data_IF_171667835202
#
_entry.id   IF_171667835202
#
_cell.length_a   1.000
_cell.length_b   1.000
_cell.length_c   1.000
_cell.angle_alpha   90.00
_cell.angle_beta   90.00
_cell.angle_gamma   90.00
#
_symmetry.space_group_name_H-M   'P 1'
#
loop_
_entity.id
_entity.type
_entity.pdbx_description
1 polymer ?
#
# COMPACT_ATOMS: atom_id res chain seq x y z
N UNK A 1 -0.48 -14.54 6.13
CA UNK A 1 -0.70 -13.36 4.98
C UNK A 1 -1.29 -12.22 5.37
N UNK A 2 -0.85 -11.17 5.09
CA UNK A 2 -1.50 -9.81 5.69
C UNK A 2 -2.75 -9.71 5.25
N UNK A 3 -3.89 -9.97 5.59
CA UNK A 3 -5.34 -10.22 5.30
C UNK A 3 -5.97 -8.46 6.15
N UNK A 4 -6.41 -7.77 5.08
CA UNK A 4 -7.23 -6.72 5.65
C UNK A 4 -8.92 -6.97 5.49
N UNK A 5 -9.30 -7.38 6.37
CA UNK A 5 -10.83 -8.05 6.12
C UNK A 5 -11.61 -6.57 6.63
N UNK A 6 -12.84 -6.00 6.45
CA UNK A 6 -13.47 -4.98 7.39
C UNK A 6 -14.81 -5.43 6.79
N UNK A 7 -15.58 -6.06 7.59
CA UNK A 7 -17.16 -5.90 7.92
C UNK A 7 -17.62 -5.59 6.33
N UNK A 8 -18.42 -6.72 5.67
CA UNK A 8 -19.40 -6.47 4.21
C UNK A 8 -18.07 -6.33 3.36
N UNK A 9 -16.78 -6.60 3.41
CA UNK A 9 -15.91 -5.87 2.10
C UNK A 9 -15.34 -7.69 1.67
N UNK A 10 -14.75 -7.96 0.99
CA UNK A 10 -14.01 -9.48 0.26
C UNK A 10 -12.70 -8.87 1.19
N UNK A 11 -12.34 -9.78 1.74
CA UNK A 11 -10.71 -9.66 1.96
C UNK A 11 -9.32 -9.37 1.35
N UNK A 12 -8.87 -8.50 1.48
CA UNK A 12 -7.57 -8.49 0.48
C UNK A 12 -5.91 -8.88 1.01
N UNK A 13 -5.49 -9.51 0.23
CA UNK A 13 -4.74 -10.21 0.69
C UNK A 13 -3.25 -9.41 -0.07
N UNK A 14 -2.35 -8.94 0.62
CA UNK A 14 -0.40 -8.71 0.32
C UNK A 14 0.33 -9.95 0.15
N UNK A 15 0.34 -10.47 -0.89
CA UNK A 15 1.22 -11.92 -0.54
C UNK A 15 2.86 -10.84 -0.61
N UNK A 16 3.23 -10.02 -1.09
CA UNK A 16 4.19 -9.84 -1.88
C UNK A 16 4.86 -8.41 -0.79
N UNK A 17 4.48 -8.42 0.63
CA UNK A 17 4.39 -7.29 1.15
C UNK A 17 5.97 -6.91 2.35
N UNK A 18 6.41 -7.79 2.01
CA UNK A 18 7.79 -7.92 2.74
C UNK A 18 8.93 -8.45 1.64
N UNK A 19 8.41 -8.41 0.06
CA UNK A 19 9.54 -8.38 -1.31
C UNK A 19 9.88 -7.01 -1.63
N UNK A 20 11.61 -6.91 -1.60
CA UNK A 20 11.97 -5.55 -2.11
C UNK A 20 11.10 -5.82 -3.72
N UNK A 21 10.97 -4.62 -4.60
CA UNK A 21 10.64 -4.31 -5.93
C UNK A 21 11.53 -4.82 -6.55
N UNK A 22 12.96 -4.37 -6.61
CA UNK A 22 13.92 -5.29 -6.86
C UNK A 22 13.97 -6.71 -6.93
N UNK A 23 13.53 -7.55 -6.20
CA UNK A 23 13.45 -8.99 -5.74
C UNK A 23 12.59 -9.39 -7.14
N UNK A 24 10.99 -8.63 -6.60
CA UNK A 24 10.15 -9.14 -7.75
C UNK A 24 10.33 -9.26 -8.76
N UNK A 25 10.74 -7.70 -9.54
CA UNK A 25 11.48 -7.10 -10.79
C UNK A 25 12.24 -8.53 -11.46
N UNK A 26 13.56 -9.23 -10.65
CA UNK A 26 14.36 -10.01 -10.66
C UNK A 26 13.82 -11.45 -11.22
N UNK A 27 13.06 -11.43 -10.07
CA UNK A 27 11.91 -12.51 -10.32
C UNK A 27 11.09 -13.05 -11.94
N UNK A 28 10.67 -11.82 -12.12
CA UNK A 28 9.82 -11.73 -13.33
C UNK A 28 10.50 -12.09 -14.37
N UNK A 29 12.17 -11.25 -14.45
CA UNK A 29 13.25 -11.54 -15.79
C UNK A 29 13.19 -12.78 -15.88
N UNK A 30 14.24 -13.65 -14.58
CA UNK A 30 14.21 -14.72 -14.44
C UNK A 30 13.23 -15.56 -15.19
N UNK A 31 11.74 -15.73 -14.64
CA UNK A 31 11.12 -16.38 -14.77
C UNK A 31 10.20 -16.06 -16.38
N UNK A 32 11.33 -15.66 -17.19
CA UNK A 32 10.24 -14.91 -18.39
C UNK A 32 9.46 -14.47 -18.64
N UNK A 33 8.67 -13.53 -17.36
CA UNK A 33 6.87 -13.33 -17.14
C UNK A 33 7.16 -11.83 -18.27
N UNK A 34 5.78 -12.14 -19.09
CA UNK A 34 5.17 -10.82 -19.35
C UNK A 34 4.70 -10.00 -18.88
N UNK A 35 5.59 -8.23 -18.53
CA UNK A 35 4.96 -7.31 -17.84
C UNK A 35 5.13 -6.05 -18.54
N UNK A 36 4.42 -4.89 -18.04
CA UNK A 36 4.57 -4.11 -18.75
C UNK A 36 5.56 -2.88 -17.59
N UNK A 37 6.68 -2.78 -18.61
CA UNK A 37 8.00 -1.35 -17.90
C UNK A 37 7.25 -0.16 -18.01
N UNK A 38 6.57 0.23 -19.22
CA UNK A 38 6.42 1.38 -19.42
C UNK A 38 5.12 2.08 -18.30
N UNK A 39 5.78 3.04 -17.42
CA UNK A 39 5.26 3.83 -16.53
C UNK A 39 4.09 5.00 -17.59
N UNK A 40 3.27 5.62 -16.79
CA UNK A 40 2.05 6.53 -17.14
C UNK A 40 2.82 7.53 -17.13
N UNK A 41 2.13 8.48 -18.14
CA UNK A 41 3.00 9.90 -18.45
C UNK A 41 2.84 10.92 -17.59
N UNK A 42 1.74 10.95 -16.66
CA UNK A 42 1.17 11.86 -15.33
C UNK A 42 2.09 11.15 -13.82
N UNK A 43 2.55 9.80 -14.62
CA UNK A 43 3.47 9.42 -13.24
C UNK A 43 4.43 10.20 -12.33
N UNK A 44 5.34 11.01 -13.16
CA UNK A 44 6.42 11.98 -12.95
C UNK A 44 5.68 12.41 -11.83
N UNK A 45 4.52 13.22 -12.31
CA UNK A 45 3.57 14.77 -11.38
C UNK A 45 3.32 13.94 -9.84
N UNK A 46 3.48 12.63 -9.84
CA UNK A 46 2.91 11.74 -8.50
C UNK A 46 3.74 12.45 -7.14
N UNK A 47 3.33 13.08 -6.13
CA UNK A 47 4.14 13.24 -4.93
C UNK A 47 4.80 11.74 -4.50
N UNK A 48 4.06 11.06 -4.18
CA UNK A 48 4.59 9.49 -4.16
C UNK A 48 5.91 8.93 -4.51
N UNK A 49 6.39 9.86 -5.73
CA UNK A 49 7.87 9.69 -6.13
C UNK A 49 8.99 9.95 -4.86
N UNK A 50 8.55 10.98 -4.54
CA UNK A 50 9.61 11.74 -3.89
C UNK A 50 9.24 10.66 -2.67
N UNK A 51 8.48 10.55 -1.97
CA UNK A 51 8.44 9.65 -1.16
C UNK A 51 9.59 8.01 -1.14
N UNK A 52 9.13 7.39 -2.49
CA UNK A 52 9.79 6.12 -2.84
C UNK A 52 11.18 6.65 -2.83
N UNK A 53 11.78 7.88 -3.41
CA UNK A 53 13.15 8.43 -3.78
C UNK A 53 13.82 8.44 -2.19
N UNK A 54 13.43 8.92 -1.55
CA UNK A 54 13.64 9.30 -0.03
C UNK A 54 13.87 8.01 0.58
N UNK A 55 12.81 6.81 0.67
CA UNK A 55 12.90 5.76 1.06
C UNK A 55 14.20 4.59 0.68
N UNK A 56 14.38 4.96 -0.56
CA UNK A 56 15.48 4.30 -1.83
C UNK A 56 17.04 5.26 -1.28
N UNK A 57 16.76 6.12 -1.07
CA UNK A 57 18.01 7.14 -0.19
C UNK A 57 18.69 6.28 0.90
N UNK A 58 17.30 5.73 2.04
CA UNK A 58 17.60 5.87 3.02
C UNK A 58 18.35 3.94 3.25
N UNK A 59 17.58 3.41 1.98
CA UNK A 59 17.89 1.95 2.02
C UNK A 59 19.97 1.48 1.64
N UNK A 60 20.51 3.22 1.08
CA UNK A 60 21.79 2.65 0.78
C UNK A 60 22.39 2.81 2.00
N UNK A 61 21.95 3.14 2.84
CA UNK A 61 22.58 4.04 3.88
C UNK A 61 22.23 2.62 5.10
N UNK A 62 21.17 2.25 5.08
CA UNK A 62 20.82 1.16 6.05
C UNK A 62 19.55 0.07 4.98
N UNK A 63 20.32 -0.71 4.64
CA UNK A 63 19.67 -2.15 4.03
C UNK A 63 18.09 -2.48 4.55
N UNK A 64 17.85 -2.67 5.78
CA UNK A 64 16.93 -3.14 6.31
C UNK A 64 15.42 -2.27 6.79
N UNK A 65 15.81 -0.94 6.51
CA UNK A 65 15.14 0.54 6.80
C UNK A 65 14.00 0.05 6.43
N UNK A 66 13.53 -0.03 5.11
CA UNK A 66 11.94 -0.17 4.43
C UNK A 66 11.06 -1.27 5.42
N UNK A 67 11.85 -2.79 6.15
CA UNK A 67 11.67 -3.49 6.22
C UNK A 67 11.24 -2.97 7.81
N UNK A 68 11.97 -2.41 8.51
CA UNK A 68 12.23 -2.04 9.76
C UNK A 68 10.85 -0.52 9.86
N UNK A 69 10.70 -0.11 9.05
CA UNK A 69 9.71 1.31 8.88
C UNK A 69 8.21 0.17 8.69
N UNK A 70 8.28 -0.96 8.12
CA UNK A 70 6.99 -1.85 7.82
C UNK A 70 6.63 -2.33 9.17
N UNK A 71 7.44 -2.81 9.71
CA UNK A 71 7.41 -3.30 11.27
C UNK A 71 7.21 -2.65 12.12
N UNK A 72 7.45 -1.36 12.27
CA UNK A 72 7.66 0.11 13.20
C UNK A 72 5.93 0.40 12.78
N UNK A 73 5.87 0.70 11.84
CA UNK A 73 3.71 0.25 11.22
C UNK A 73 2.72 -0.55 11.76
N UNK A 74 3.49 -1.79 11.69
CA UNK A 74 2.07 -2.43 11.82
C UNK A 74 2.04 -3.17 13.46
N UNK A 75 3.05 -2.15 14.38
CA UNK A 75 3.11 -2.35 15.74
C UNK A 75 2.35 -0.87 16.26
N UNK A 76 2.13 -0.05 15.34
CA UNK A 76 1.53 1.15 15.60
C UNK A 76 0.09 1.20 16.38
N UNK A 77 -0.09 1.08 17.76
CA UNK A 77 -0.94 1.45 18.03
C UNK A 77 -1.81 3.07 18.27
N UNK A 78 -2.88 2.90 18.04
CA UNK A 78 -4.07 4.28 18.21
C UNK A 78 -4.31 4.24 20.12
N UNK A 79 -4.27 5.50 20.34
CA UNK A 79 -4.37 6.01 21.62
C UNK A 79 -6.23 5.72 21.71
N UNK A 80 -5.98 4.58 22.71
CA UNK A 80 -7.75 4.62 23.70
C UNK A 80 -8.23 5.83 23.50
N UNK A 81 -9.81 5.94 23.27
CA UNK A 81 -10.61 7.47 23.00
C UNK A 81 -10.26 8.52 21.81
N UNK A 82 -9.36 8.15 20.82
CA UNK A 82 -9.68 8.59 19.19
C UNK A 82 -11.33 8.24 19.10
N UNK A 83 -11.49 8.73 18.34
CA UNK A 83 -12.86 9.22 17.74
C UNK A 83 -12.43 8.58 16.07
N UNK A 84 -13.15 7.22 16.19
CA UNK A 84 -12.86 6.70 14.39
C UNK A 84 -13.99 6.97 13.73
N UNK A 85 -13.89 7.75 12.46
CA UNK A 85 -15.03 7.85 11.31
C UNK A 85 -15.74 6.41 11.43
N UNK A 86 -17.25 6.99 11.17
CA UNK A 86 -17.93 6.23 11.04
C UNK A 86 -18.47 5.55 9.74
N UNK A 87 -18.27 4.03 9.10
CA UNK A 87 -18.52 3.62 7.99
C UNK A 87 -20.52 3.89 8.00
N UNK A 88 -20.40 4.92 6.79
CA UNK A 88 -21.51 4.63 6.07
C UNK A 88 -21.52 4.51 4.65
N UNK A 89 -22.40 4.31 4.06
CA UNK A 89 -22.83 3.62 2.68
C UNK A 89 -23.50 4.46 1.98
N UNK A 90 -23.10 4.72 0.59
CA UNK A 90 -23.89 5.64 -0.32
C UNK A 90 -25.04 5.36 -0.85
N UNK A 91 -25.79 6.23 -0.71
CA UNK A 91 -27.27 6.55 -0.62
C UNK A 91 -28.07 5.73 -2.08
N UNK A 92 -26.95 6.05 -3.69
CA UNK A 92 -26.78 6.42 -4.73
C UNK A 92 -26.71 4.44 -5.04
N UNK A 93 -25.57 3.81 -4.78
CA UNK A 93 -25.17 2.71 -5.12
C UNK A 93 -25.17 1.31 -3.78
N UNK A 94 -25.39 1.91 -2.21
CA UNK A 94 -24.91 1.02 -1.73
C UNK A 94 -23.47 0.91 -1.15
N UNK A 95 -22.43 1.35 -2.08
CA UNK A 95 -20.71 0.90 -1.43
C UNK A 95 -20.89 1.51 -0.21
N UNK A 96 -19.30 1.23 0.28
CA UNK A 96 -19.20 1.81 1.53
C UNK A 96 -18.21 2.89 1.16
N UNK A 97 -19.27 4.07 1.63
CA UNK A 97 -18.78 6.01 1.71
C UNK A 97 -18.61 6.40 3.42
N UNK A 98 -17.55 7.09 3.48
CA UNK A 98 -17.98 8.47 4.27
C UNK A 98 -19.01 9.82 4.57
N UNK A 99 -19.07 9.77 3.06
CA UNK A 99 -20.26 10.41 2.71
C UNK A 99 -21.75 10.23 2.39
N UNK A 100 -22.62 10.67 2.01
CA UNK A 100 -23.76 9.96 1.44
C UNK A 100 -23.85 9.83 0.12
N UNK A 101 -23.25 10.52 -0.58
CA UNK A 101 -22.49 10.08 -2.25
C UNK A 101 -20.95 9.45 -2.51
N UNK A 102 -20.82 8.49 -2.70
CA UNK A 102 -19.52 8.10 -2.94
C UNK A 102 -18.72 8.81 -4.24
N UNK A 103 -17.63 9.31 -3.77
CA UNK A 103 -16.62 9.77 -5.03
C UNK A 103 -17.09 8.84 -6.15
#
# INVERSE_FOLDING_TARGET
AIITASEGSIPRVKPLKYSYEKEIVMYAYFKKLVYFSTECVFAPNAYRGHARTFLKDLEKIRPSVIMDIIHSGEKLAVREGVKLPDRGTCTRCGFVSSQPVCK
#
